data_IF_968901570969
#
_entry.id   IF_968901570969
#
_cell.length_a   1.000
_cell.length_b   1.000
_cell.length_c   1.000
_cell.angle_alpha   90.00
_cell.angle_beta   90.00
_cell.angle_gamma   90.00
#
_symmetry.space_group_name_H-M   'P 1'
#
loop_
_entity.id
_entity.type
_entity.pdbx_description
1 polymer ?
#
# COMPACT_ATOMS: atom_id res chain seq x y z
N UNK A 1 -19.76 23.71 -37.07
CA UNK A 1 -18.49 23.83 -37.07
C UNK A 1 -17.71 22.50 -36.27
N UNK A 2 -16.54 21.96 -36.88
CA UNK A 2 -15.77 20.70 -37.44
C UNK A 2 -16.21 19.16 -36.12
N UNK A 3 -16.39 18.51 -37.21
CA UNK A 3 -16.85 17.31 -36.73
C UNK A 3 -15.07 16.62 -36.73
N UNK A 4 -14.51 15.83 -35.49
CA UNK A 4 -13.64 15.21 -35.84
C UNK A 4 -13.49 13.76 -36.22
N UNK A 5 -13.43 13.45 -37.73
CA UNK A 5 -13.44 11.97 -37.93
C UNK A 5 -11.88 11.86 -37.61
N UNK A 6 -11.60 10.68 -36.83
CA UNK A 6 -9.95 9.69 -37.36
C UNK A 6 -10.74 8.34 -37.60
N UNK A 7 -9.62 8.15 -39.13
CA UNK A 7 -9.90 6.56 -39.41
C UNK A 7 -8.93 5.66 -38.41
N UNK A 8 -9.25 4.54 -38.22
CA UNK A 8 -9.20 3.18 -38.94
C UNK A 8 -7.76 2.76 -39.56
N UNK A 9 -7.73 0.94 -38.81
CA UNK A 9 -6.72 0.41 -39.02
C UNK A 9 -5.14 0.73 -39.45
N UNK A 10 -4.75 -1.07 -38.73
CA UNK A 10 -3.51 -1.33 -38.89
C UNK A 10 -3.82 -2.73 -38.59
N UNK A 11 -3.94 -3.92 -38.80
CA UNK A 11 -3.36 -4.53 -40.24
C UNK A 11 -2.16 -5.40 -39.53
N UNK A 12 -2.54 -6.66 -39.62
CA UNK A 12 -1.31 -7.72 -39.98
C UNK A 12 -0.30 -7.84 -38.92
N UNK A 13 -0.18 -8.86 -38.54
CA UNK A 13 0.78 -10.67 -39.21
C UNK A 13 0.48 -11.37 -38.00
N UNK A 14 0.02 -12.96 -38.69
CA UNK A 14 0.54 -13.63 -38.94
C UNK A 14 1.73 -14.17 -37.75
N UNK A 15 1.10 -15.31 -37.32
CA UNK A 15 1.12 -16.73 -37.50
C UNK A 15 2.75 -17.14 -37.54
N UNK A 16 3.25 -18.35 -36.86
CA UNK A 16 3.87 -19.37 -36.86
C UNK A 16 4.08 -20.12 -35.23
N UNK A 17 3.17 -21.43 -35.11
CA UNK A 17 3.63 -22.74 -35.86
C UNK A 17 4.96 -23.20 -35.70
N UNK A 18 5.58 -23.17 -34.23
CA UNK A 18 6.33 -24.64 -34.92
C UNK A 18 6.35 -25.62 -33.39
N UNK A 19 6.23 -26.41 -33.20
CA UNK A 19 6.42 -27.85 -33.99
C UNK A 19 7.32 -29.00 -33.18
N UNK A 20 7.07 -29.99 -32.59
CA UNK A 20 7.02 -31.39 -31.88
C UNK A 20 8.52 -31.33 -31.43
N UNK A 21 8.45 -31.46 -30.08
CA UNK A 21 9.74 -32.41 -30.05
C UNK A 21 9.15 -33.36 -28.45
N UNK A 22 8.70 -34.29 -28.59
CA UNK A 22 8.26 -35.26 -27.59
C UNK A 22 9.90 -36.27 -27.31
N UNK A 23 10.47 -35.93 -26.97
CA UNK A 23 11.94 -36.68 -25.94
C UNK A 23 10.87 -37.67 -25.32
N UNK A 24 10.67 -38.88 -25.22
CA UNK A 24 10.87 -39.60 -24.21
C UNK A 24 12.04 -40.78 -23.86
N UNK A 25 12.50 -39.87 -23.10
CA UNK A 25 13.71 -40.81 -22.30
C UNK A 25 12.97 -41.91 -21.38
N UNK A 26 13.07 -43.27 -21.19
CA UNK A 26 13.04 -43.91 -20.83
C UNK A 26 13.90 -44.91 -20.17
N UNK A 27 14.00 -45.40 -18.50
CA UNK A 27 15.42 -45.99 -18.15
C UNK A 27 16.68 -45.47 -17.37
N UNK A 28 17.33 -45.55 -17.05
CA UNK A 28 17.15 -46.39 -15.53
C UNK A 28 17.17 -45.71 -14.36
N UNK A 29 17.02 -46.51 -13.17
CA UNK A 29 17.19 -46.58 -12.07
C UNK A 29 18.51 -46.03 -11.64
N UNK A 30 19.28 -45.50 -10.82
CA UNK A 30 19.93 -45.22 -10.06
C UNK A 30 19.47 -44.07 -8.64
N UNK A 31 19.79 -45.02 -7.14
CA UNK A 31 19.91 -44.26 -6.07
C UNK A 31 20.52 -42.87 -5.98
N UNK A 32 20.08 -41.96 -5.89
CA UNK A 32 20.69 -41.16 -4.87
C UNK A 32 19.77 -40.02 -4.40
N UNK A 33 19.39 -40.34 -3.50
CA UNK A 33 18.87 -39.38 -2.30
C UNK A 33 20.20 -38.06 -2.08
N UNK A 34 20.15 -37.38 -3.42
CA UNK A 34 20.55 -35.98 -2.97
C UNK A 34 19.56 -35.18 -2.47
N UNK A 35 19.85 -34.86 -1.76
CA UNK A 35 19.33 -33.72 -0.44
C UNK A 35 19.22 -32.31 -1.58
N UNK A 36 18.11 -32.21 -2.40
CA UNK A 36 17.56 -31.09 -3.12
C UNK A 36 16.97 -30.32 -2.26
N UNK A 37 17.74 -28.65 -1.48
CA UNK A 37 17.37 -28.17 -0.78
C UNK A 37 16.29 -28.06 -1.56
N UNK A 38 14.98 -28.15 -1.30
CA UNK A 38 13.87 -27.06 -2.01
C UNK A 38 13.93 -25.67 -1.51
N UNK A 39 14.57 -24.88 -2.31
CA UNK A 39 14.74 -23.49 -2.59
C UNK A 39 13.48 -23.28 -2.79
N UNK A 40 12.42 -23.46 -1.70
CA UNK A 40 10.81 -22.65 -1.85
C UNK A 40 11.69 -20.90 -2.38
N UNK A 41 11.41 -20.71 -4.07
CA UNK A 41 11.15 -19.17 -4.08
C UNK A 41 10.21 -19.10 -3.07
N UNK A 42 10.25 -18.23 -2.20
CA UNK A 42 8.99 -17.76 -1.30
C UNK A 42 8.53 -16.48 -2.42
N UNK A 43 7.32 -17.01 -2.29
CA UNK A 43 6.75 -16.31 -4.03
C UNK A 43 6.36 -14.84 -3.34
N UNK A 44 7.03 -13.42 -3.32
CA UNK A 44 7.24 -12.39 -3.21
C UNK A 44 5.26 -12.16 -3.51
N UNK A 45 4.69 -12.48 -2.59
CA UNK A 45 2.85 -12.04 -2.56
C UNK A 45 2.92 -10.62 -2.29
N UNK A 46 2.87 -9.98 -3.31
CA UNK A 46 2.74 -8.35 -3.53
C UNK A 46 1.32 -7.61 -3.02
N UNK A 47 1.86 -7.50 -1.48
CA UNK A 47 0.73 -6.87 -0.86
C UNK A 47 -0.13 -5.81 -1.37
N UNK A 48 -1.41 -6.05 -2.76
CA UNK A 48 -1.84 -4.84 -2.85
C UNK A 48 -2.19 -3.91 -1.50
N UNK A 49 -1.97 -2.86 -1.50
CA UNK A 49 -2.37 -1.81 -0.13
C UNK A 49 -2.84 -1.03 -0.84
N UNK A 50 -4.46 -0.48 -0.33
CA UNK A 50 -5.31 0.98 -0.73
C UNK A 50 -5.47 1.50 0.63
N UNK A 51 -5.65 3.38 0.96
CA UNK A 51 -6.08 3.83 2.14
C UNK A 51 -7.02 4.96 2.13
N UNK A 52 -8.12 4.82 2.61
CA UNK A 52 -9.36 5.34 2.68
C UNK A 52 -9.69 6.30 4.08
N UNK A 53 -9.86 7.26 3.89
CA UNK A 53 -10.26 8.48 4.50
C UNK A 53 -11.78 8.55 4.31
N UNK A 54 -12.73 7.93 4.92
CA UNK A 54 -14.29 8.41 5.56
C UNK A 54 -14.41 8.85 6.49
N UNK A 55 -15.50 9.84 5.85
CA UNK A 55 -15.61 11.12 6.85
C UNK A 55 -17.55 10.67 7.44
N UNK A 56 -17.73 10.67 8.54
CA UNK A 56 -19.15 9.70 8.96
C UNK A 56 -19.89 10.85 9.83
N UNK A 57 -19.71 12.29 10.13
CA UNK A 57 -20.02 13.44 10.66
C UNK A 57 -19.45 14.83 10.63
N UNK A 58 -20.13 15.83 10.56
CA UNK A 58 -19.67 16.99 10.74
C UNK A 58 -20.58 17.47 12.51
N UNK A 59 -19.74 17.72 13.55
CA UNK A 59 -20.38 18.19 14.88
C UNK A 59 -19.38 19.31 15.32
N UNK A 60 -19.94 19.82 16.69
CA UNK A 60 -19.56 20.89 17.07
C UNK A 60 -18.13 20.59 17.81
N UNK A 61 -17.74 18.70 17.31
CA UNK A 61 -16.34 18.28 17.84
C UNK A 61 -16.11 17.82 16.59
N UNK A 62 -16.13 18.49 15.62
CA UNK A 62 -15.05 18.41 14.31
C UNK A 62 -15.83 17.01 13.44
N UNK A 63 -14.63 16.68 12.55
CA UNK A 63 -15.69 15.98 11.19
C UNK A 63 -15.09 14.83 11.81
N UNK A 64 -15.79 13.86 12.07
CA UNK A 64 -15.23 12.40 12.41
C UNK A 64 -14.07 11.85 11.09
N UNK A 65 -13.42 11.49 11.44
CA UNK A 65 -12.70 10.73 10.06
C UNK A 65 -12.58 9.18 10.19
N UNK A 66 -12.12 8.45 9.88
CA UNK A 66 -12.03 6.77 9.83
C UNK A 66 -10.73 6.26 8.65
N UNK A 67 -9.82 5.68 8.85
CA UNK A 67 -8.84 5.85 8.51
C UNK A 67 -8.87 4.37 8.19
N UNK A 68 -9.03 3.59 6.84
CA UNK A 68 -8.90 2.47 6.60
C UNK A 68 -7.95 1.59 5.76
N UNK A 69 -7.54 0.80 5.79
CA UNK A 69 -6.67 -0.41 4.66
C UNK A 69 -7.04 -0.82 4.29
N UNK A 70 -7.19 -1.23 2.81
CA UNK A 70 -7.68 -2.18 1.83
C UNK A 70 -6.29 -2.92 1.69
N UNK A 71 -6.38 -4.26 2.20
CA UNK A 71 -5.05 -5.43 2.17
C UNK A 71 -6.00 -6.48 1.33
N UNK A 72 -5.18 -7.00 0.32
CA UNK A 72 -5.84 -8.07 -0.60
C UNK A 72 -7.24 -8.40 -0.71
N UNK A 73 -7.71 -7.05 -1.14
CA UNK A 73 -9.21 -6.88 -1.12
C UNK A 73 -10.08 -6.70 0.08
N UNK A 74 -9.49 -7.17 1.23
CA UNK A 74 -10.15 -6.73 2.36
C UNK A 74 -9.84 -5.60 3.33
N UNK A 75 -10.91 -4.56 3.06
CA UNK A 75 -10.93 -3.70 4.18
C UNK A 75 -10.85 -3.59 5.39
N UNK A 76 -9.93 -2.70 6.35
CA UNK A 76 -9.72 -3.53 8.04
C UNK A 76 -9.54 -1.87 8.18
N UNK A 77 -10.24 -1.28 9.36
CA UNK A 77 -10.28 -0.16 10.08
C UNK A 77 -8.82 -0.16 10.73
N UNK A 78 -8.29 1.36 10.51
CA UNK A 78 -7.01 1.61 11.28
C UNK A 78 -7.26 2.07 12.75
N UNK A 79 -8.15 3.00 12.39
CA UNK A 79 -8.29 4.17 13.63
C UNK A 79 -8.95 5.16 13.26
N UNK A 80 -9.47 5.71 13.91
CA UNK A 80 -10.57 7.47 13.96
C UNK A 80 -9.49 8.21 14.32
N UNK A 81 -9.90 9.58 13.93
CA UNK A 81 -9.41 10.85 14.23
C UNK A 81 -10.39 11.58 13.69
N UNK A 82 -10.33 13.06 14.02
CA UNK A 82 -10.81 14.01 13.29
C UNK A 82 -10.10 15.06 12.61
N UNK A 83 -11.13 15.51 11.64
CA UNK A 83 -10.90 16.80 10.05
C UNK A 83 -9.75 16.10 9.94
N UNK A 84 -9.18 15.18 9.58
CA UNK A 84 -8.26 14.38 8.24
C UNK A 84 -8.29 14.97 7.02
N UNK A 85 -6.83 15.08 6.84
CA UNK A 85 -6.49 15.34 5.71
C UNK A 85 -5.33 14.51 4.54
N UNK A 86 -5.48 13.61 3.87
CA UNK A 86 -4.21 13.30 3.13
C UNK A 86 -2.84 14.40 3.01
N UNK A 87 -2.33 14.01 3.06
CA UNK A 87 -0.95 14.52 3.17
C UNK A 87 -0.13 14.27 1.65
N UNK A 88 0.00 15.43 1.00
CA UNK A 88 1.23 15.09 -0.73
C UNK A 88 2.51 15.33 0.06
N UNK A 89 3.08 14.38 -1.11
CA UNK A 89 4.43 13.76 -0.66
C UNK A 89 5.57 15.39 -0.18
N UNK A 90 5.13 15.92 -0.55
CA UNK A 90 5.74 17.55 -0.46
C UNK A 90 5.70 17.63 1.27
N UNK A 91 5.05 16.95 1.64
CA UNK A 91 4.50 17.80 3.29
C UNK A 91 5.22 16.95 4.16
N UNK A 92 5.68 15.69 3.61
CA UNK A 92 6.32 14.50 4.86
C UNK A 92 7.71 14.58 5.05
N UNK A 93 8.63 16.08 4.59
CA UNK A 93 9.67 16.67 5.16
C UNK A 93 9.41 16.75 7.21
N UNK A 94 8.24 18.11 6.22
CA UNK A 94 7.59 18.63 7.51
C UNK A 94 6.77 18.47 8.30
N UNK A 95 6.37 17.16 7.96
CA UNK A 95 5.71 16.27 9.18
C UNK A 95 6.19 15.71 9.71
N UNK A 96 7.96 15.22 9.18
CA UNK A 96 9.06 14.26 9.92
C UNK A 96 8.17 12.35 9.39
N UNK A 97 7.56 12.66 8.14
CA UNK A 97 7.54 11.36 7.79
C UNK A 97 8.19 10.45 7.23
N UNK A 98 8.71 9.39 7.12
CA UNK A 98 10.01 8.60 5.91
C UNK A 98 9.33 9.01 4.10
N UNK A 99 10.18 9.41 3.75
CA UNK A 99 9.96 9.61 2.09
C UNK A 99 9.18 8.09 1.61
N UNK A 100 9.65 7.21 2.00
CA UNK A 100 9.26 5.21 1.42
C UNK A 100 7.59 5.11 2.07
N UNK A 101 7.47 6.24 2.87
CA UNK A 101 5.89 6.09 3.61
C UNK A 101 5.16 6.00 2.16
N UNK A 102 4.12 5.13 2.26
CA UNK A 102 3.18 4.78 0.92
C UNK A 102 2.19 5.71 1.02
N UNK A 103 1.45 6.14 1.89
CA UNK A 103 0.59 7.09 2.98
C UNK A 103 0.76 7.68 4.17
N UNK A 104 0.22 9.09 4.04
CA UNK A 104 0.05 9.65 5.36
C UNK A 104 -1.00 10.68 5.69
N UNK A 105 -1.24 10.86 6.12
CA UNK A 105 -2.50 12.13 6.42
C UNK A 105 -2.29 13.34 8.07
N UNK A 106 -3.01 14.15 7.76
CA UNK A 106 -2.90 15.10 8.71
C UNK A 106 -3.77 15.29 9.24
N UNK A 107 -4.78 15.49 10.56
CA UNK A 107 -5.56 15.76 11.57
C UNK A 107 -5.18 16.61 12.14
N UNK A 108 -6.34 17.70 12.17
CA UNK A 108 -6.39 18.72 13.20
C UNK A 108 -7.71 19.47 13.35
N UNK A 109 -7.76 19.47 15.09
CA UNK A 109 -9.10 20.36 15.86
C UNK A 109 -8.63 20.89 16.60
N UNK A 110 -9.21 22.33 16.33
CA UNK A 110 -9.22 22.93 18.13
C UNK A 110 -7.65 22.84 18.80
N UNK A 111 -6.57 23.28 18.23
CA UNK A 111 -5.77 23.45 18.69
C UNK A 111 -4.30 22.18 19.05
N UNK A 112 -5.03 20.55 18.70
CA UNK A 112 -4.43 19.51 18.72
C UNK A 112 -4.58 18.60 17.53
N UNK A 113 -3.92 17.91 17.49
CA UNK A 113 -4.68 17.08 16.43
C UNK A 113 -3.63 15.41 16.47
N UNK A 114 -3.42 15.17 15.20
CA UNK A 114 -2.62 13.69 15.05
C UNK A 114 -2.44 13.68 13.88
N UNK A 115 -1.04 13.33 13.59
CA UNK A 115 -0.56 12.72 12.11
C UNK A 115 -0.37 11.52 11.83
N UNK A 116 -0.81 10.57 10.68
CA UNK A 116 -0.36 9.17 10.46
C UNK A 116 0.46 9.05 9.17
N UNK A 117 1.13 7.86 9.40
CA UNK A 117 1.56 6.87 8.18
C UNK A 117 1.46 5.86 7.71
N UNK A 118 1.88 5.43 6.21
CA UNK A 118 2.13 3.98 6.78
C UNK A 118 3.02 3.61 5.95
N UNK A 119 3.99 2.25 6.17
CA UNK A 119 5.06 1.79 5.68
C UNK A 119 4.90 0.22 5.11
N UNK A 120 5.28 -0.06 3.97
CA UNK A 120 4.73 -1.13 3.28
C UNK A 120 6.47 -1.71 3.36
N UNK A 121 6.52 -2.89 4.47
CA UNK A 121 7.83 -3.40 4.67
C UNK A 121 7.49 -5.00 4.28
N UNK A 122 7.99 -5.28 3.64
CA UNK A 122 7.80 -7.24 2.83
C UNK A 122 6.36 -7.47 2.70
N UNK A 123 5.88 -8.27 3.36
CA UNK A 123 4.52 -8.78 3.08
C UNK A 123 3.27 -8.17 4.70
N UNK A 124 3.98 -6.96 4.87
CA UNK A 124 2.63 -6.64 5.95
C UNK A 124 2.90 -4.65 5.76
N UNK A 125 2.18 -4.42 6.31
CA UNK A 125 1.87 -2.69 6.64
C UNK A 125 1.82 -2.38 7.70
N UNK A 126 3.11 -1.55 8.04
CA UNK A 126 3.06 -1.04 9.58
C UNK A 126 2.42 0.43 9.35
N UNK A 127 1.53 0.57 10.40
CA UNK A 127 0.42 2.16 10.78
C UNK A 127 1.70 2.72 11.69
N UNK A 128 1.78 4.24 11.84
CA UNK A 128 2.23 4.83 12.79
C UNK A 128 1.16 6.10 12.61
N UNK A 129 1.18 6.62 14.15
CA UNK A 129 0.75 7.96 14.53
C UNK A 129 1.23 8.68 16.15
N UNK A 130 1.29 9.98 15.49
CA UNK A 130 1.63 10.55 16.77
C UNK A 130 0.74 12.13 17.19
N UNK A 131 1.09 12.26 17.97
CA UNK A 131 0.31 13.41 18.75
C UNK A 131 0.55 15.00 17.94
N UNK A 132 0.10 16.40 17.67
CA UNK A 132 0.50 17.06 17.73
C UNK A 132 -0.36 18.23 18.17
N UNK A 133 0.29 19.15 19.05
CA UNK A 133 -0.20 20.73 20.00
C UNK A 133 0.24 21.70 18.97
N UNK A 134 -0.44 22.78 19.37
CA UNK A 134 0.30 24.18 18.87
C UNK A 134 1.51 24.82 19.73
N UNK A 135 1.95 23.98 20.73
CA UNK A 135 2.92 23.70 21.93
C UNK A 135 3.31 22.69 22.26
N UNK A 136 3.74 22.01 20.79
CA UNK A 136 4.17 20.53 21.18
C UNK A 136 6.26 20.57 22.03
N UNK A 137 6.15 20.38 22.82
CA UNK A 137 7.82 20.24 23.25
C UNK A 137 8.20 18.78 22.54
N UNK A 138 9.37 18.94 21.89
CA UNK A 138 10.46 18.17 20.98
C UNK A 138 10.63 16.34 21.74
N UNK A 139 10.49 16.70 22.99
CA UNK A 139 10.61 15.33 23.72
C UNK A 139 9.19 14.88 23.71
N UNK A 140 7.89 15.00 23.02
CA UNK A 140 6.82 14.30 22.94
C UNK A 140 6.64 13.97 21.35
N UNK A 141 7.70 14.92 20.43
CA UNK A 141 7.25 14.92 19.13
C UNK A 141 7.78 13.06 18.69
N UNK A 142 7.22 12.16 19.13
CA UNK A 142 7.30 10.81 18.68
C UNK A 142 6.27 9.53 18.20
N UNK A 143 6.66 9.35 17.17
CA UNK A 143 5.96 8.16 16.31
C UNK A 143 5.71 7.11 17.26
N UNK A 144 4.45 6.62 17.09
CA UNK A 144 4.06 5.20 18.04
C UNK A 144 3.69 4.32 17.02
N UNK A 145 3.79 3.12 16.88
CA UNK A 145 3.51 2.09 16.01
C UNK A 145 1.68 1.76 16.32
N UNK A 146 0.74 1.74 16.19
CA UNK A 146 -0.44 1.82 16.06
C UNK A 146 -1.32 0.59 15.79
N UNK A 147 -0.35 0.16 14.83
CA UNK A 147 -1.34 -1.17 14.33
C UNK A 147 -0.36 -1.94 12.66
N UNK A 148 -0.40 -3.71 12.96
CA UNK A 148 0.29 -3.76 11.89
C UNK A 148 -0.73 -4.84 11.37
N UNK A 149 -0.83 -5.04 9.92
CA UNK A 149 -1.28 -5.53 9.28
C UNK A 149 -0.88 -6.73 7.93
N UNK A 150 -1.33 -7.54 7.62
CA UNK A 150 -0.46 -9.07 7.11
C UNK A 150 -1.98 -9.43 5.41
#
# INVERSE_FOLDING_TARGET
MKIYHLKLTNLFCLALLFGFGLFSCQSNTNSGIENQEIRIAEEEQEVEVSFMLSNVEDDINGMQSTIKATINGKETEVTKATNCTLAEKEEYESMKVPTDATWACKCWWAGAGENFYALKKDNKVEFYGKEIYEQMEEKYDKWELLKILE
#
